data_IF_323194944600
#
_entry.id   IF_323194944600
#
_cell.length_a   1.000
_cell.length_b   1.000
_cell.length_c   1.000
_cell.angle_alpha   90.00
_cell.angle_beta   90.00
_cell.angle_gamma   90.00
#
_symmetry.space_group_name_H-M   'P 1'
#
loop_
_entity.id
_entity.type
_entity.pdbx_description
1 polymer ?
#
# COMPACT_ATOMS: atom_id res chain seq x y z
N UNK A 1 -4.61 -6.58 77.47
CA UNK A 1 -5.64 -6.90 76.83
C UNK A 1 -6.24 -5.67 76.10
N UNK A 2 -6.13 -5.17 74.94
CA UNK A 2 -7.06 -5.48 74.00
C UNK A 2 -6.37 -4.62 72.20
N UNK A 3 -5.83 -6.23 71.87
CA UNK A 3 -5.50 -6.17 70.23
C UNK A 3 -6.27 -6.33 69.22
N UNK A 4 -7.52 -5.12 69.37
CA UNK A 4 -8.98 -5.18 68.65
C UNK A 4 -8.80 -4.25 67.84
N UNK A 5 -8.15 -3.12 67.73
CA UNK A 5 -8.13 -1.82 67.25
C UNK A 5 -7.13 -1.12 65.87
N UNK A 6 -6.53 -2.35 65.63
CA UNK A 6 -5.71 -2.23 64.27
C UNK A 6 -6.26 -3.02 63.12
N UNK A 7 -7.31 -3.16 62.75
CA UNK A 7 -8.00 -3.84 61.62
C UNK A 7 -9.33 -2.56 61.30
N UNK A 8 -9.13 -1.52 60.11
CA UNK A 8 -10.39 -1.29 59.32
C UNK A 8 -9.28 0.30 59.14
N UNK A 9 -8.26 0.27 58.04
CA UNK A 9 -8.12 1.23 57.15
C UNK A 9 -7.03 1.26 55.89
N UNK A 10 -7.33 -0.09 55.39
CA UNK A 10 -6.14 -0.02 54.31
C UNK A 10 -8.01 0.01 52.88
N UNK A 11 -7.51 1.55 53.05
CA UNK A 11 -8.15 1.86 51.34
C UNK A 11 -7.35 1.75 50.82
N UNK A 12 -7.48 0.99 49.72
CA UNK A 12 -7.14 0.01 48.53
C UNK A 12 -7.14 1.08 47.68
N UNK A 13 -5.86 2.15 48.29
CA UNK A 13 -5.97 3.09 46.48
C UNK A 13 -5.69 2.55 45.21
N UNK A 14 -6.73 1.75 44.49
CA UNK A 14 -5.91 1.07 43.22
C UNK A 14 -6.13 2.54 42.32
N UNK A 15 -4.86 2.73 41.81
CA UNK A 15 -4.87 3.60 40.59
C UNK A 15 -5.80 2.60 39.79
N UNK A 16 -6.90 3.50 39.20
CA UNK A 16 -7.47 3.22 38.04
C UNK A 16 -6.89 4.12 37.15
N UNK A 17 -6.20 3.15 36.60
CA UNK A 17 -5.55 3.25 34.90
C UNK A 17 -7.00 3.00 34.18
N UNK A 18 -7.38 3.83 33.96
CA UNK A 18 -8.36 4.64 33.05
C UNK A 18 -7.49 4.52 31.95
N UNK A 19 -6.62 3.64 30.98
CA UNK A 19 -5.93 4.36 29.79
C UNK A 19 -6.81 5.39 29.17
N UNK A 20 -6.50 6.41 29.19
CA UNK A 20 -7.06 7.48 28.92
C UNK A 20 -6.41 7.40 27.29
N UNK A 21 -6.93 7.09 26.06
CA UNK A 21 -6.40 6.69 25.58
C UNK A 21 -5.95 8.18 25.16
N UNK A 22 -4.84 8.59 24.59
CA UNK A 22 -4.83 9.46 23.87
C UNK A 22 -4.72 9.80 22.19
N UNK A 23 -5.90 10.67 22.35
CA UNK A 23 -6.64 10.44 20.75
C UNK A 23 -5.71 11.09 19.96
N UNK A 24 -4.97 12.00 19.89
CA UNK A 24 -3.63 13.15 19.25
C UNK A 24 -2.80 12.04 18.86
N UNK A 25 -2.33 10.91 19.40
CA UNK A 25 -1.41 10.17 19.74
C UNK A 25 -2.11 8.52 18.73
N UNK A 26 -2.92 8.46 18.68
CA UNK A 26 -3.60 7.52 17.85
C UNK A 26 -4.09 8.45 16.78
N UNK A 27 -4.19 8.88 16.66
CA UNK A 27 -4.51 9.71 15.17
C UNK A 27 -3.46 10.01 14.32
N UNK A 28 -2.32 10.35 15.14
CA UNK A 28 -0.74 10.32 14.23
C UNK A 28 -0.67 8.94 14.09
N UNK A 29 -0.63 7.74 14.22
CA UNK A 29 -0.38 6.49 14.16
C UNK A 29 -1.46 5.83 13.07
N UNK A 30 -2.59 6.39 12.77
CA UNK A 30 -3.53 6.02 11.90
C UNK A 30 -3.16 6.95 10.52
N UNK A 31 -2.27 7.57 10.60
CA UNK A 31 -1.67 9.26 9.77
C UNK A 31 -1.18 8.09 8.98
N UNK A 32 0.43 7.66 10.08
CA UNK A 32 1.08 6.81 9.38
C UNK A 32 1.23 5.86 8.92
N UNK A 33 0.38 5.23 9.19
CA UNK A 33 -0.68 3.61 8.82
C UNK A 33 -0.80 3.90 7.13
N UNK A 34 -1.47 4.78 7.02
CA UNK A 34 -2.09 4.93 5.61
C UNK A 34 -0.76 5.50 4.81
N UNK A 35 -0.15 6.51 5.10
CA UNK A 35 1.05 7.46 4.30
C UNK A 35 1.86 6.01 4.02
N UNK A 36 2.13 4.65 4.51
CA UNK A 36 3.23 3.87 4.63
C UNK A 36 2.76 2.77 3.46
N UNK A 37 3.83 2.87 2.55
CA UNK A 37 3.33 2.10 1.59
C UNK A 37 3.22 0.47 1.78
N UNK A 38 2.17 0.21 1.55
CA UNK A 38 2.42 -1.63 1.27
C UNK A 38 2.98 -2.47 0.40
N UNK A 39 4.07 -3.03 0.38
CA UNK A 39 4.46 -3.76 -0.71
C UNK A 39 3.48 -5.41 -0.96
N UNK A 40 2.79 -4.71 -1.83
CA UNK A 40 1.63 -5.95 -2.38
C UNK A 40 2.36 -6.76 -3.17
N UNK A 41 2.71 -7.84 -2.77
CA UNK A 41 3.47 -8.96 -3.24
C UNK A 41 3.53 -10.08 -4.36
N UNK A 42 4.21 -8.72 -5.80
CA UNK A 42 4.52 -9.09 -6.94
C UNK A 42 5.34 -8.80 -7.45
N UNK A 43 6.37 -8.17 -6.82
CA UNK A 43 7.80 -7.14 -7.51
C UNK A 43 8.07 -8.28 -8.44
N UNK A 44 8.44 -7.96 -10.09
CA UNK A 44 9.11 -7.92 -10.80
C UNK A 44 10.23 -8.56 -10.47
N UNK A 45 11.10 -8.87 -9.73
CA UNK A 45 12.35 -9.44 -8.94
C UNK A 45 11.68 -11.12 -8.39
N UNK A 46 10.43 -10.85 -7.84
CA UNK A 46 10.08 -12.26 -7.02
C UNK A 46 9.36 -13.38 -8.34
N UNK A 47 8.99 -12.42 -9.30
CA UNK A 47 8.38 -13.16 -10.53
C UNK A 47 9.58 -13.24 -11.41
N UNK A 48 10.67 -13.14 -11.14
CA UNK A 48 11.95 -13.44 -12.11
C UNK A 48 12.19 -14.66 -11.22
N UNK A 49 12.58 -14.14 -9.72
CA UNK A 49 12.83 -15.72 -8.79
C UNK A 49 11.98 -16.97 -9.30
N UNK A 50 10.50 -16.54 -9.12
CA UNK A 50 9.85 -17.94 -9.13
C UNK A 50 9.99 -18.13 -10.98
N UNK A 51 10.15 -17.81 -11.79
CA UNK A 51 10.62 -18.38 -13.45
C UNK A 51 11.37 -19.52 -13.45
N UNK A 52 12.79 -19.10 -12.53
CA UNK A 52 14.43 -19.30 -12.84
C UNK A 52 14.04 -20.38 -11.33
N UNK A 53 13.50 -20.01 -10.50
CA UNK A 53 13.43 -21.51 -9.49
C UNK A 53 12.58 -23.00 -10.29
N UNK A 54 11.39 -22.74 -11.05
CA UNK A 54 10.90 -23.06 -11.92
C UNK A 54 11.43 -23.96 -13.05
N UNK A 55 12.24 -23.19 -13.86
CA UNK A 55 13.32 -23.91 -14.75
C UNK A 55 14.44 -24.74 -13.79
N UNK A 56 14.71 -24.36 -12.79
CA UNK A 56 15.72 -25.14 -12.27
C UNK A 56 15.17 -26.20 -11.93
N UNK A 57 13.72 -26.54 -11.05
CA UNK A 57 13.34 -27.69 -10.60
C UNK A 57 12.89 -28.55 -11.62
N UNK A 58 12.61 -27.83 -13.08
CA UNK A 58 12.17 -28.94 -14.15
C UNK A 58 13.38 -29.44 -14.72
N UNK A 59 14.80 -28.77 -14.77
CA UNK A 59 15.91 -29.27 -15.02
C UNK A 59 16.23 -30.38 -14.31
N UNK A 60 16.13 -30.33 -12.98
CA UNK A 60 16.79 -31.42 -11.39
C UNK A 60 15.54 -32.55 -12.40
N UNK A 61 14.37 -32.47 -12.33
CA UNK A 61 13.53 -33.53 -12.39
C UNK A 61 13.59 -34.48 -13.89
N UNK A 62 14.24 -33.68 -14.90
CA UNK A 62 14.71 -34.24 -16.17
C UNK A 62 15.70 -34.70 -15.80
N UNK A 63 16.86 -34.47 -15.80
CA UNK A 63 18.02 -34.76 -15.41
C UNK A 63 18.12 -35.95 -14.36
N UNK A 64 17.17 -36.25 -13.39
CA UNK A 64 17.19 -37.39 -12.73
C UNK A 64 16.33 -38.52 -13.09
N UNK A 65 15.47 -38.24 -14.61
CA UNK A 65 14.68 -39.07 -15.19
C UNK A 65 15.52 -39.45 -16.07
N UNK A 66 16.77 -39.24 -16.74
CA UNK A 66 17.57 -39.26 -17.60
C UNK A 66 18.53 -39.92 -17.25
N UNK A 67 18.87 -39.75 -15.99
CA UNK A 67 19.94 -40.50 -15.04
C UNK A 67 19.34 -42.45 -14.90
N UNK A 68 17.83 -42.20 -14.91
CA UNK A 68 17.41 -43.09 -14.29
C UNK A 68 17.45 -44.42 -15.67
N UNK A 69 16.73 -43.34 -16.65
CA UNK A 69 16.86 -44.44 -17.94
C UNK A 69 18.47 -44.78 -18.70
N UNK A 70 19.18 -44.37 -18.05
CA UNK A 70 20.72 -44.28 -18.48
C UNK A 70 21.18 -45.04 -17.23
N UNK A 71 20.59 -45.74 -16.62
CA UNK A 71 20.67 -46.55 -15.11
C UNK A 71 21.85 -46.54 -14.39
N UNK A 72 21.63 -45.21 -13.75
CA UNK A 72 22.67 -44.13 -12.94
C UNK A 72 21.72 -44.07 -11.83
N UNK A 73 20.70 -44.48 -11.44
CA UNK A 73 20.02 -44.65 -9.68
C UNK A 73 20.43 -45.11 -9.24
N UNK A 74 20.59 -44.56 -7.92
CA UNK A 74 21.11 -44.71 -6.51
C UNK A 74 20.67 -45.48 -5.67
N UNK A 75 19.86 -47.13 -6.61
CA UNK A 75 19.72 -47.81 -5.78
C UNK A 75 20.71 -49.72 -6.68
N UNK A 76 21.75 -49.72 -6.04
CA UNK A 76 22.29 -51.13 -6.57
C UNK A 76 21.82 -51.70 -7.64
N UNK A 77 22.77 -51.74 -8.83
CA UNK A 77 22.66 -52.73 -9.88
C UNK A 77 23.78 -52.32 -10.26
N UNK A 78 24.75 -53.08 -10.16
CA UNK A 78 26.01 -53.24 -10.77
C UNK A 78 25.56 -53.83 -12.07
N UNK A 79 25.73 -53.21 -13.41
CA UNK A 79 26.04 -53.89 -14.57
C UNK A 79 27.13 -53.94 -14.26
N UNK A 80 27.68 -55.46 -14.22
CA UNK A 80 29.17 -56.49 -14.86
C UNK A 80 29.14 -56.16 -16.12
N UNK A 81 29.95 -55.29 -16.77
CA UNK A 81 30.50 -55.37 -18.17
C UNK A 81 30.02 -54.19 -19.13
N UNK A 82 29.48 -52.86 -18.39
CA UNK A 82 29.38 -51.71 -19.39
C UNK A 82 30.15 -50.78 -19.44
N UNK A 83 30.24 -50.06 -20.77
CA UNK A 83 31.28 -48.87 -20.50
C UNK A 83 30.58 -47.61 -20.31
N UNK A 84 29.48 -47.83 -18.86
CA UNK A 84 29.02 -46.58 -18.22
C UNK A 84 29.69 -45.59 -17.41
N UNK A 85 30.52 -46.09 -16.71
CA UNK A 85 31.30 -45.31 -15.70
C UNK A 85 31.10 -43.96 -15.81
N UNK A 86 31.78 -43.22 -16.84
CA UNK A 86 32.04 -41.99 -17.30
C UNK A 86 30.44 -40.98 -17.14
N UNK A 87 29.89 -41.47 -17.80
CA UNK A 87 28.16 -40.87 -18.19
C UNK A 87 27.47 -41.02 -16.75
N UNK A 88 27.85 -42.13 -16.44
CA UNK A 88 26.86 -41.63 -14.56
C UNK A 88 27.15 -40.36 -13.74
N UNK A 89 28.99 -40.75 -14.07
CA UNK A 89 29.32 -39.43 -13.21
C UNK A 89 29.00 -38.01 -13.92
N UNK A 90 29.22 -37.43 -14.79
CA UNK A 90 28.93 -36.47 -15.22
C UNK A 90 27.41 -36.05 -15.05
N UNK A 91 26.84 -36.91 -15.33
CA UNK A 91 25.08 -36.65 -14.93
C UNK A 91 25.03 -36.73 -13.73
N UNK A 92 25.52 -37.20 -12.47
CA UNK A 92 25.63 -36.99 -11.34
C UNK A 92 26.22 -35.39 -10.53
N UNK A 93 27.82 -35.32 -11.38
CA UNK A 93 27.92 -33.79 -10.86
C UNK A 93 27.12 -32.52 -11.79
N UNK A 94 26.56 -32.90 -13.09
CA UNK A 94 25.45 -31.81 -13.43
C UNK A 94 24.68 -31.54 -12.49
N UNK A 95 23.91 -32.88 -11.63
CA UNK A 95 22.66 -33.03 -10.86
C UNK A 95 23.13 -32.08 -9.61
N UNK A 96 24.51 -32.53 -9.04
CA UNK A 96 25.24 -31.87 -8.05
C UNK A 96 25.24 -30.28 -8.45
N UNK A 97 25.66 -29.36 -9.31
CA UNK A 97 25.92 -28.62 -9.78
C UNK A 97 24.61 -27.51 -9.66
N UNK A 98 23.18 -28.20 -10.57
CA UNK A 98 21.95 -28.14 -10.53
C UNK A 98 21.34 -27.60 -9.31
N UNK A 99 21.55 -28.54 -8.17
CA UNK A 99 21.21 -28.52 -6.75
C UNK A 99 21.73 -27.50 -6.00
N UNK A 100 23.09 -27.08 -6.56
CA UNK A 100 23.22 -26.19 -5.89
C UNK A 100 23.05 -24.72 -6.08
N UNK A 101 23.23 -24.60 -7.37
CA UNK A 101 22.57 -23.04 -8.24
C UNK A 101 21.02 -23.09 -7.78
N UNK A 102 20.11 -23.77 -7.97
CA UNK A 102 18.90 -24.02 -6.69
C UNK A 102 19.10 -23.37 -5.43
N UNK A 103 19.71 -23.90 -5.12
CA UNK A 103 19.82 -23.71 -2.99
C UNK A 103 20.70 -22.10 -3.55
N UNK A 104 21.57 -21.46 -4.22
CA UNK A 104 21.98 -20.20 -4.24
C UNK A 104 20.63 -19.40 -4.49
N UNK A 105 20.10 -19.55 -5.32
CA UNK A 105 18.61 -19.03 -6.37
C UNK A 105 17.37 -18.47 -4.73
N UNK A 106 17.34 -19.95 -4.26
CA UNK A 106 16.60 -19.75 -2.87
C UNK A 106 17.04 -19.05 -1.87
N UNK A 107 18.50 -19.11 -1.42
CA UNK A 107 18.80 -18.12 -0.64
C UNK A 107 18.45 -16.32 -1.03
N UNK A 108 19.09 -15.96 -2.39
CA UNK A 108 18.98 -14.77 -2.85
C UNK A 108 17.52 -14.37 -2.98
N UNK A 109 16.54 -14.91 -3.42
CA UNK A 109 15.47 -14.85 -3.35
C UNK A 109 15.17 -14.20 -1.75
N UNK A 110 15.59 -15.41 -0.76
CA UNK A 110 15.08 -14.55 0.50
C UNK A 110 15.60 -13.45 1.14
N UNK A 111 17.05 -13.20 0.41
CA UNK A 111 17.66 -11.95 0.83
C UNK A 111 16.48 -10.78 -0.22
N UNK A 112 16.24 -11.20 -1.63
CA UNK A 112 15.72 -10.32 -1.83
C UNK A 112 14.38 -9.22 -1.24
N UNK A 113 13.60 -11.07 -0.75
CA UNK A 113 12.30 -10.85 0.35
C UNK A 113 12.40 -10.04 1.93
N UNK A 114 13.69 -10.24 2.28
CA UNK A 114 14.16 -9.26 3.20
C UNK A 114 14.66 -7.68 3.03
N UNK A 115 15.11 -7.68 1.74
CA UNK A 115 15.49 -6.04 1.24
C UNK A 115 13.77 -5.49 1.16
N UNK A 116 12.75 -6.40 0.59
CA UNK A 116 11.74 -5.99 0.07
C UNK A 116 10.60 -5.85 1.74
N UNK A 117 11.00 -6.83 2.68
CA UNK A 117 10.42 -6.38 3.88
C UNK A 117 11.02 -5.35 4.72
N UNK A 118 12.08 -5.00 4.55
CA UNK A 118 12.57 -3.82 5.49
C UNK A 118 12.13 -2.51 5.57
N UNK A 119 10.99 -2.32 4.63
CA UNK A 119 9.94 -1.12 4.98
C UNK A 119 8.57 -1.90 5.82
N UNK A 120 8.99 -2.35 6.74
CA UNK A 120 8.38 -2.96 8.32
C UNK A 120 8.66 -1.81 9.22
N UNK A 121 7.55 -0.38 8.45
CA UNK A 121 7.39 0.21 9.18
C UNK A 121 6.19 0.53 9.71
N UNK A 122 5.33 -0.51 8.67
CA UNK A 122 4.14 -0.74 8.93
C UNK A 122 4.03 -1.45 10.02
N UNK A 123 4.90 -2.91 10.27
CA UNK A 123 4.11 -3.79 11.64
C UNK A 123 4.70 -2.79 13.06
N UNK A 124 6.05 -1.52 13.05
CA UNK A 124 5.76 -1.43 14.48
C UNK A 124 4.56 -0.39 14.80
N UNK A 125 4.14 0.17 13.47
CA UNK A 125 2.80 1.30 13.70
C UNK A 125 1.40 0.16 14.18
N UNK A 126 1.64 -0.86 13.67
CA UNK A 126 0.64 -1.88 13.60
C UNK A 126 0.55 -2.03 15.70
N UNK A 127 1.93 -2.18 16.04
CA UNK A 127 1.87 -2.69 17.14
C UNK A 127 1.65 -1.90 18.12
N UNK A 128 2.14 -0.51 17.99
CA UNK A 128 1.50 0.60 18.51
C UNK A 128 0.66 1.07 18.47
N UNK A 129 -0.89 0.69 17.53
CA UNK A 129 -1.81 1.02 17.48
C UNK A 129 -2.48 0.23 18.60
N UNK A 130 -1.81 -1.25 19.07
CA UNK A 130 -2.19 -2.26 19.39
C UNK A 130 -1.88 -1.99 21.35
N UNK A 131 -1.07 -1.47 21.13
CA UNK A 131 -0.64 -1.23 23.18
C UNK A 131 -0.52 -0.18 22.92
N UNK A 132 -1.60 0.79 22.66
CA UNK A 132 -2.01 2.49 22.58
C UNK A 132 -3.77 1.94 22.80
N UNK A 133 -3.97 0.77 22.12
CA UNK A 133 -5.69 0.26 22.41
C UNK A 133 -6.67 1.46 21.55
N UNK A 134 -5.66 1.86 19.95
CA UNK A 134 -6.17 2.99 19.75
C UNK A 134 -7.63 2.17 18.75
N UNK A 135 -8.56 3.08 18.57
CA UNK A 135 -9.71 2.66 17.38
C UNK A 135 -9.81 3.68 16.44
N UNK A 136 -10.29 3.04 15.28
CA UNK A 136 -10.56 4.27 14.07
C UNK A 136 -11.27 5.49 14.18
N UNK A 137 -12.36 5.52 15.17
CA UNK A 137 -12.98 6.63 15.27
C UNK A 137 -12.37 7.90 16.24
N UNK A 138 -10.78 7.47 16.58
CA UNK A 138 -10.28 8.46 17.18
C UNK A 138 -9.04 9.22 16.51
N UNK A 139 -9.25 9.32 15.14
CA UNK A 139 -8.89 9.83 13.94
C UNK A 139 -9.95 10.58 13.25
N UNK A 140 -11.42 9.84 13.58
CA UNK A 140 -12.60 10.90 13.25
C UNK A 140 -12.93 12.12 14.63
N UNK A 141 -12.10 11.70 15.79
CA UNK A 141 -12.72 12.39 16.85
C UNK A 141 -11.78 13.86 16.80
N UNK A 142 -10.61 13.65 16.37
CA UNK A 142 -9.62 14.41 16.23
C UNK A 142 -9.89 15.66 14.95
N UNK A 143 -9.96 15.34 13.59
CA UNK A 143 -10.48 15.58 12.89
C UNK A 143 -11.70 16.76 13.21
N UNK A 144 -12.94 16.19 13.79
CA UNK A 144 -13.99 17.22 13.94
C UNK A 144 -13.23 18.34 14.88
N UNK A 145 -12.08 18.03 15.66
CA UNK A 145 -11.77 19.29 16.90
C UNK A 145 -10.83 19.98 15.98
N UNK A 146 -9.82 19.44 14.92
CA UNK A 146 -9.09 20.01 14.26
C UNK A 146 -10.21 21.30 13.47
N UNK A 147 -11.02 20.54 13.29
CA UNK A 147 -11.82 21.61 12.10
C UNK A 147 -12.79 22.84 13.09
N UNK A 148 -13.13 22.21 13.94
CA UNK A 148 -13.90 23.07 14.95
C UNK A 148 -13.07 24.30 15.61
N UNK A 149 -11.50 24.02 15.93
CA UNK A 149 -10.75 24.77 15.83
C UNK A 149 -10.63 25.98 14.87
N UNK A 150 -10.58 25.15 13.69
CA UNK A 150 -9.78 25.72 12.13
C UNK A 150 -11.24 26.87 12.02
N UNK A 151 -12.83 26.52 12.27
CA UNK A 151 -13.54 27.58 12.06
C UNK A 151 -13.52 28.56 13.50
N UNK A 152 -13.01 28.59 14.60
CA UNK A 152 -13.04 29.39 15.98
C UNK A 152 -11.98 30.35 15.07
N UNK A 153 -10.95 30.26 14.63
CA UNK A 153 -9.61 31.23 13.94
C UNK A 153 -10.03 32.05 13.09
N UNK A 154 -11.13 31.47 12.16
CA UNK A 154 -11.97 32.72 11.13
C UNK A 154 -12.78 33.31 12.04
N UNK A 155 -12.10 34.30 12.25
CA UNK A 155 -13.08 35.07 13.06
C UNK A 155 -14.55 35.87 12.72
N UNK A 156 -15.29 35.15 12.46
CA UNK A 156 -16.75 35.20 12.61
C UNK A 156 -17.47 34.63 13.78
N UNK A 157 -17.65 35.19 14.92
CA UNK A 157 -18.09 34.88 16.09
C UNK A 157 -19.77 35.51 15.74
N UNK A 158 -20.55 33.98 15.20
CA UNK A 158 -22.14 34.61 15.18
C UNK A 158 -22.13 34.82 16.65
N UNK A 159 -23.03 36.11 16.35
CA UNK A 159 -23.56 36.67 17.23
C UNK A 159 -24.73 35.63 18.56
N UNK A 160 -24.25 35.57 19.71
CA UNK A 160 -25.17 34.99 20.74
C UNK A 160 -26.46 35.77 20.60
N UNK A 161 -27.77 35.07 20.29
CA UNK A 161 -29.04 35.84 19.95
C UNK A 161 -29.36 36.28 21.50
N UNK A 162 -29.58 37.88 21.81
CA UNK A 162 -29.88 38.57 22.44
C UNK A 162 -31.13 38.79 22.18
N UNK A 163 -32.32 38.61 23.52
CA UNK A 163 -33.27 39.03 22.67
C UNK A 163 -33.87 40.40 22.16
N UNK A 164 -34.15 40.97 21.21
CA UNK A 164 -34.11 42.26 20.58
C UNK A 164 -35.11 43.58 21.39
N UNK A 165 -34.81 43.90 21.61
CA UNK A 165 -35.93 45.47 21.87
C UNK A 165 -34.87 46.83 21.67
N UNK A 166 -35.46 47.34 20.73
CA UNK A 166 -34.80 48.57 20.16
C UNK A 166 -34.69 48.75 18.51
N UNK A 167 -35.38 49.72 18.26
CA UNK A 167 -36.14 49.94 16.89
C UNK A 167 -34.64 51.08 16.56
N UNK A 168 -34.05 50.32 15.67
CA UNK A 168 -32.82 51.38 14.71
C UNK A 168 -33.76 52.16 13.56
N UNK A 169 -33.64 53.63 14.06
CA UNK A 169 -34.24 54.16 12.43
C UNK A 169 -32.81 53.90 11.37
N UNK A 170 -33.39 53.61 10.15
CA UNK A 170 -32.84 53.23 8.92
C UNK A 170 -32.67 54.83 8.39
N UNK A 171 -32.11 55.82 8.97
CA UNK A 171 -31.61 56.54 8.21
C UNK A 171 -30.18 55.94 6.56
N UNK A 172 -30.81 55.79 5.62
CA UNK A 172 -29.78 55.16 4.66
C UNK A 172 -28.87 56.28 3.92
N UNK A 173 -27.79 56.48 4.79
CA UNK A 173 -26.99 57.23 3.77
C UNK A 173 -26.32 56.20 2.28
N UNK A 174 -26.44 56.65 1.03
CA UNK A 174 -26.01 56.11 0.22
C UNK A 174 -24.45 55.38 0.65
N UNK A 175 -23.91 54.82 1.31
CA UNK A 175 -22.94 54.44 1.29
C UNK A 175 -22.96 53.65 0.24
N UNK A 176 -22.30 53.60 -1.31
CA UNK A 176 -21.53 53.03 -2.52
C UNK A 176 -20.79 52.06 -1.67
N UNK A 177 -21.42 51.12 -1.70
CA UNK A 177 -21.14 49.23 -1.69
C UNK A 177 -19.98 49.10 -2.78
N UNK A 178 -18.72 49.79 -2.70
CA UNK A 178 -17.78 49.16 -3.82
C UNK A 178 -17.72 47.88 -3.06
N UNK A 179 -19.20 46.83 -3.92
CA UNK A 179 -18.70 45.58 -3.94
C UNK A 179 -17.20 45.63 -4.61
N UNK A 180 -16.27 44.95 -4.06
CA UNK A 180 -15.47 44.23 -4.64
C UNK A 180 -15.95 43.40 -5.71
N UNK A 181 -15.59 43.36 -6.95
CA UNK A 181 -16.01 42.79 -7.80
C UNK A 181 -15.30 41.43 -7.79
N UNK A 182 -15.64 40.62 -7.93
CA UNK A 182 -15.06 39.21 -8.32
C UNK A 182 -14.58 39.18 -9.38
N UNK A 183 -13.59 38.99 -9.92
CA UNK A 183 -12.71 38.80 -10.76
C UNK A 183 -13.51 38.74 -12.38
N UNK A 184 -13.25 39.42 -13.04
CA UNK A 184 -14.62 39.56 -14.18
C UNK A 184 -14.76 38.34 -15.10
N UNK A 185 -15.67 37.48 -15.53
CA UNK A 185 -15.44 36.28 -15.91
C UNK A 185 -14.96 36.56 -17.27
N UNK A 186 -14.06 35.33 -17.34
CA UNK A 186 -12.86 35.44 -18.01
C UNK A 186 -13.81 35.04 -19.63
N UNK A 187 -13.32 35.45 -20.36
CA UNK A 187 -14.15 35.36 -21.76
C UNK A 187 -13.88 34.49 -22.28
N UNK A 188 -14.41 33.37 -22.63
CA UNK A 188 -14.35 32.44 -23.68
C UNK A 188 -13.42 32.31 -24.55
N UNK A 189 -12.10 31.94 -24.97
CA UNK A 189 -11.21 32.29 -26.15
C UNK A 189 -11.49 31.59 -27.04
N UNK A 190 -11.85 32.24 -28.47
CA UNK A 190 -12.14 31.62 -29.34
C UNK A 190 -11.43 30.27 -29.82
N UNK A 191 -11.93 28.89 -30.15
CA UNK A 191 -11.21 27.71 -30.23
C UNK A 191 -10.73 28.14 -31.72
N UNK A 192 -9.15 28.40 -31.95
CA UNK A 192 -8.32 28.47 -32.52
C UNK A 192 -7.88 26.64 -33.21
N UNK A 193 -8.49 26.40 -34.51
CA UNK A 193 -7.74 24.62 -35.06
C UNK A 193 -6.32 25.00 -35.13
N UNK A 194 -5.63 25.93 -35.51
CA UNK A 194 -4.40 26.28 -35.64
C UNK A 194 -3.08 26.15 -34.29
N UNK A 195 -3.71 26.20 -33.14
CA UNK A 195 -3.18 26.18 -32.06
C UNK A 195 -2.84 24.63 -31.28
N UNK A 196 -2.22 24.16 -31.30
CA UNK A 196 -1.86 23.38 -30.90
C UNK A 196 -1.69 23.14 -29.48
N UNK A 197 -2.93 22.53 -28.87
CA UNK A 197 -3.15 22.40 -27.52
C UNK A 197 -2.77 20.59 -26.90
N UNK A 198 -2.21 20.84 -25.66
CA UNK A 198 -0.96 19.84 -25.69
C UNK A 198 -2.11 18.75 -25.07
N UNK A 199 -2.50 17.68 -25.53
CA UNK A 199 -3.71 16.38 -24.90
C UNK A 199 -2.42 15.84 -24.42
N UNK A 200 -3.14 16.03 -22.59
CA UNK A 200 -2.99 15.34 -21.55
C UNK A 200 -3.76 14.23 -21.54
N UNK A 201 -3.27 12.84 -21.46
CA UNK A 201 -3.72 11.55 -21.60
C UNK A 201 -3.46 10.80 -22.77
N UNK A 202 -3.71 9.23 -22.39
CA UNK A 202 -3.24 8.45 -23.66
C UNK A 202 -4.38 8.88 -24.47
N UNK A 203 -3.79 8.52 -26.42
CA UNK A 203 -4.72 9.04 -27.42
C UNK A 203 -5.68 7.26 -27.43
N UNK A 204 -6.90 7.61 -27.39
CA UNK A 204 -7.41 6.20 -27.73
C UNK A 204 -8.31 6.40 -29.14
N UNK A 205 -7.52 7.17 -29.92
CA UNK A 205 -8.15 7.70 -30.99
C UNK A 205 -6.81 7.53 -32.34
N UNK A 206 -6.52 6.50 -33.60
CA UNK A 206 -5.38 7.17 -34.58
C UNK A 206 -5.78 8.24 -35.21
N UNK A 207 -5.10 8.75 -35.60
CA UNK A 207 -5.44 10.05 -36.78
C UNK A 207 -6.04 9.69 -38.39
N UNK A 208 -6.09 8.48 -38.70
CA UNK A 208 -6.63 7.82 -39.71
C UNK A 208 -8.18 7.99 -39.68
N UNK A 209 -8.83 7.86 -40.92
CA UNK A 209 -9.85 7.94 -41.26
C UNK A 209 -10.58 6.58 -41.16
N UNK A 210 -11.46 6.57 -40.09
CA UNK A 210 -12.02 5.33 -39.74
C UNK A 210 -12.98 5.26 -40.90
N UNK A 211 -13.66 4.04 -41.22
CA UNK A 211 -15.07 3.40 -41.95
C UNK A 211 -15.74 2.96 -41.08
N UNK A 212 -16.61 3.95 -40.23
CA UNK A 212 -17.84 3.90 -40.13
C UNK A 212 -19.09 3.24 -40.02
N UNK A 213 -19.01 2.44 -41.36
CA UNK A 213 -20.08 2.06 -42.43
C UNK A 213 -19.71 0.86 -42.40
N UNK A 214 -18.86 -0.01 -42.03
CA UNK A 214 -17.97 -1.32 -41.95
C UNK A 214 -17.22 -1.53 -40.56
N UNK A 215 -17.28 -1.49 -39.67
CA UNK A 215 -17.19 -1.94 -38.01
C UNK A 215 -16.13 -2.56 -37.85
N UNK A 216 -16.61 -3.60 -39.19
CA UNK A 216 -15.73 -5.06 -38.99
C UNK A 216 -14.36 -5.26 -39.66
N UNK A 217 -13.11 -5.06 -38.90
CA UNK A 217 -11.88 -5.23 -39.69
C UNK A 217 -12.02 -6.68 -40.51
N UNK A 218 -11.02 -6.63 -41.91
CA UNK A 218 -10.68 -8.18 -41.93
C UNK A 218 -9.35 -8.06 -41.09
N UNK A 219 -9.44 -9.36 -40.30
CA UNK A 219 -8.74 -9.37 -39.49
C UNK A 219 -8.80 -9.95 -37.95
N UNK A 220 -8.22 -10.46 -37.04
CA UNK A 220 -7.79 -10.99 -35.99
C UNK A 220 -7.91 -9.77 -35.19
N UNK A 221 -9.25 -8.75 -34.34
CA UNK A 221 -8.62 -7.63 -33.28
C UNK A 221 -7.11 -8.15 -32.13
N UNK A 222 -6.02 -7.07 -31.98
CA UNK A 222 -5.23 -7.17 -31.22
C UNK A 222 -5.36 -7.47 -30.18
N UNK A 223 -5.16 -8.15 -29.18
CA UNK A 223 -5.74 -8.29 -27.69
C UNK A 223 -4.79 -7.40 -27.14
N UNK A 224 -5.77 -6.79 -26.14
CA UNK A 224 -5.34 -5.69 -25.09
C UNK A 224 -4.93 -6.41 -23.80
#
# INVERSE_FOLDING_TARGET
>A
MDLRQLLVSVVVLLPQAAVARDIAACADLYRQLRNTPEIIGNTQEIRRYAQELGQKNNDIRNLRTEMRRNGCGGGSIVKLGGVSDGNCEDMRQNLQTLESERESLVVERRNGIALVRSTDERTPILAAIRENSCIPSDLEEQQRQEEEERLKVQGLELPKEQPYSGIVDLRGRPQRQTAAAGPPPVPDRPYDPNKKVRTVGPVFFPEESIDLAHPRLSGTQPQQ
#
